data_IF_242964230633
#
_entry.id   IF_242964230633
#
_cell.length_a   1.000
_cell.length_b   1.000
_cell.length_c   1.000
_cell.angle_alpha   90.00
_cell.angle_beta   90.00
_cell.angle_gamma   90.00
#
_symmetry.space_group_name_H-M   'P 1'
#
loop_
_entity.id
_entity.type
_entity.pdbx_description
1 polymer ?
#
# COMPACT_ATOMS: atom_id res chain seq x y z
N UNK A 1 -11.60 5.02 -3.10
CA UNK A 1 -10.20 4.64 -3.93
C UNK A 1 -10.36 4.66 -4.91
N UNK A 2 -11.39 4.32 -5.76
CA UNK A 2 -11.45 4.43 -7.59
C UNK A 2 -11.17 5.42 -7.83
N UNK A 3 -11.36 6.72 -7.58
CA UNK A 3 -11.54 7.87 -8.41
C UNK A 3 -9.44 8.26 -8.64
N UNK A 4 -9.13 8.24 -7.35
CA UNK A 4 -7.62 7.69 -7.04
C UNK A 4 -6.49 6.54 -7.83
N UNK A 5 -6.99 5.45 -8.33
CA UNK A 5 -6.64 4.80 -9.42
C UNK A 5 -6.53 4.94 -10.62
N UNK A 6 -7.87 5.89 -11.26
CA UNK A 6 -7.98 6.69 -12.28
C UNK A 6 -7.14 8.00 -12.21
N UNK A 7 -6.97 8.73 -11.26
CA UNK A 7 -5.96 9.48 -11.45
C UNK A 7 -4.30 9.64 -11.60
N UNK A 8 -3.67 8.67 -10.39
CA UNK A 8 -2.49 8.07 -10.77
C UNK A 8 -1.89 7.43 -12.30
N UNK A 9 -3.27 7.08 -12.78
CA UNK A 9 -2.52 6.13 -13.76
C UNK A 9 -2.39 4.61 -13.93
N UNK A 10 -3.09 4.15 -12.90
CA UNK A 10 -2.81 2.81 -12.31
C UNK A 10 -4.43 1.89 -13.01
N UNK A 11 -4.25 2.28 -14.63
CA UNK A 11 -5.58 1.84 -15.34
C UNK A 11 -6.04 0.40 -15.13
N UNK A 12 -5.45 -0.76 -14.86
CA UNK A 12 -5.50 -2.32 -15.02
C UNK A 12 -6.00 -2.59 -13.64
N UNK A 13 -5.84 -1.52 -12.53
CA UNK A 13 -6.32 -1.48 -11.23
C UNK A 13 -7.51 -1.20 -10.85
N UNK A 14 -7.36 0.18 -11.70
CA UNK A 14 -9.43 0.92 -11.91
C UNK A 14 -9.93 -0.31 -12.86
N UNK A 15 -9.63 -0.55 -13.89
CA UNK A 15 -10.45 -0.92 -14.37
C UNK A 15 -11.43 -2.34 -13.83
N UNK A 16 -10.14 -3.34 -13.08
CA UNK A 16 -10.43 -4.79 -12.60
C UNK A 16 -11.23 -4.61 -10.90
N UNK A 17 -10.64 -3.19 -10.47
CA UNK A 17 -11.77 -2.59 -8.89
C UNK A 17 -13.02 -2.13 -9.71
N UNK A 18 -13.35 -1.89 -10.84
CA UNK A 18 -14.75 -1.48 -11.12
C UNK A 18 -15.68 -3.05 -11.51
N UNK A 19 -14.76 -4.15 -12.55
CA UNK A 19 -15.16 -5.60 -12.41
C UNK A 19 -15.40 -6.22 -10.77
N UNK A 20 -15.19 -6.28 -9.91
CA UNK A 20 -15.28 -6.48 -8.74
C UNK A 20 -16.24 -5.72 -7.76
N UNK A 21 -16.54 -4.28 -7.87
CA UNK A 21 -17.19 -3.75 -7.29
C UNK A 21 -18.53 -4.17 -7.96
N UNK A 22 -18.74 -4.33 -9.35
CA UNK A 22 -20.02 -5.03 -9.88
C UNK A 22 -20.10 -6.29 -9.66
N UNK A 23 -19.60 -7.42 -9.40
CA UNK A 23 -19.28 -8.30 -8.90
C UNK A 23 -20.17 -8.61 -7.53
N UNK A 24 -19.33 -7.52 -6.31
CA UNK A 24 -19.94 -7.37 -5.21
C UNK A 24 -21.07 -7.04 -5.20
N UNK A 25 -21.60 -6.30 -6.05
CA UNK A 25 -22.72 -5.58 -5.65
C UNK A 25 -24.24 -6.27 -6.22
N UNK A 26 -23.74 -7.23 -7.22
CA UNK A 26 -24.28 -8.39 -7.89
C UNK A 26 -24.70 -9.87 -6.67
N UNK A 27 -23.53 -10.08 -6.06
CA UNK A 27 -23.04 -11.27 -5.34
C UNK A 27 -24.42 -11.55 -4.57
N UNK A 28 -25.36 -10.78 -3.86
CA UNK A 28 -26.88 -11.46 -3.75
C UNK A 28 -27.62 -12.09 -4.64
N UNK A 29 -27.54 -11.59 -5.81
CA UNK A 29 -28.54 -12.50 -6.71
C UNK A 29 -26.94 -13.26 -7.37
N UNK A 30 -26.19 -13.78 -7.46
CA UNK A 30 -25.25 -14.91 -7.96
C UNK A 30 -25.08 -16.10 -6.93
N UNK A 31 -24.57 -15.92 -5.49
CA UNK A 31 -24.61 -16.62 -4.37
C UNK A 31 -26.18 -17.48 -3.84
N UNK A 32 -25.82 -18.16 -3.53
CA UNK A 32 -26.82 -19.26 -2.63
C UNK A 32 -27.28 -18.34 -1.31
N UNK A 33 -28.69 -18.12 -1.53
CA UNK A 33 -29.05 -17.14 -0.22
C UNK A 33 -28.21 -17.52 1.16
N UNK A 34 -28.17 -18.60 1.59
CA UNK A 34 -26.97 -19.29 2.94
C UNK A 34 -26.04 -18.98 2.94
N UNK A 35 -25.04 -19.15 1.63
CA UNK A 35 -23.74 -18.68 1.72
C UNK A 35 -23.63 -17.42 1.74
N UNK A 36 -24.97 -16.24 0.99
CA UNK A 36 -24.43 -15.05 1.42
C UNK A 36 -24.97 -14.13 2.70
N UNK A 37 -26.03 -14.86 3.43
CA UNK A 37 -26.29 -14.27 4.44
C UNK A 37 -25.06 -14.69 5.77
N UNK A 38 -24.02 -15.73 5.59
CA UNK A 38 -22.62 -16.31 6.36
C UNK A 38 -21.67 -15.11 5.73
N UNK A 39 -21.77 -15.00 4.46
CA UNK A 39 -20.78 -14.30 3.75
C UNK A 39 -20.76 -12.76 4.47
N UNK A 40 -22.14 -11.96 4.46
CA UNK A 40 -22.53 -10.95 5.23
C UNK A 40 -21.63 -10.77 6.83
N UNK A 41 -22.12 -11.76 7.72
CA UNK A 41 -21.94 -12.27 8.43
C UNK A 41 -20.54 -12.08 8.79
N UNK A 42 -19.46 -12.39 8.09
CA UNK A 42 -17.91 -12.26 8.34
C UNK A 42 -17.60 -13.60 8.27
N UNK A 43 -18.05 -14.83 7.54
CA UNK A 43 -17.84 -16.22 7.51
C UNK A 43 -16.95 -16.24 6.32
N UNK A 44 -16.10 -15.15 5.51
CA UNK A 44 -15.26 -15.05 5.06
C UNK A 44 -14.01 -14.81 4.72
N UNK A 45 -13.81 -14.45 6.04
CA UNK A 45 -12.60 -14.59 7.61
C UNK A 45 -12.35 -16.15 8.07
N UNK A 46 -11.63 -16.55 8.29
CA UNK A 46 -10.89 -17.21 9.49
C UNK A 46 -10.49 -16.80 10.70
N UNK A 47 -11.05 -16.66 11.76
CA UNK A 47 -10.42 -16.00 12.85
C UNK A 47 -10.48 -17.21 13.90
N UNK A 48 -9.26 -17.37 14.96
CA UNK A 48 -8.72 -17.73 15.69
C UNK A 48 -9.85 -17.39 17.33
N UNK A 49 -9.80 -16.05 17.34
CA UNK A 49 -10.47 -15.77 18.50
C UNK A 49 -11.81 -15.03 18.12
N UNK A 50 -12.88 -14.83 19.07
CA UNK A 50 -13.45 -13.92 18.39
C UNK A 50 -14.11 -12.20 18.63
N UNK A 51 -12.30 -12.34 18.95
CA UNK A 51 -11.87 -10.23 18.57
C UNK A 51 -12.28 -9.93 17.63
N UNK A 52 -12.92 -8.63 17.77
CA UNK A 52 -14.11 -7.56 16.55
C UNK A 52 -12.29 -7.88 15.60
N UNK A 53 -12.64 -7.69 14.24
CA UNK A 53 -11.39 -7.58 13.20
C UNK A 53 -10.29 -8.24 13.16
N UNK A 54 -10.18 -9.44 13.77
CA UNK A 54 -9.11 -10.32 13.54
C UNK A 54 -9.69 -11.54 13.26
N UNK A 55 -10.11 -11.14 12.10
CA UNK A 55 -10.50 -12.09 10.77
C UNK A 55 -9.16 -12.03 9.44
N UNK A 56 -8.47 -13.38 9.10
CA UNK A 56 -7.67 -13.44 8.48
C UNK A 56 -8.58 -14.26 7.42
N UNK A 57 -8.03 -13.57 6.08
CA UNK A 57 -8.72 -13.90 4.89
C UNK A 57 -8.46 -15.62 4.83
N UNK A 58 -8.65 -16.60 4.35
CA UNK A 58 -8.81 -18.14 4.05
C UNK A 58 -7.57 -18.61 3.18
N UNK A 59 -7.41 -17.73 2.08
CA UNK A 59 -6.09 -17.89 1.30
C UNK A 59 -4.58 -17.22 1.81
N UNK A 60 -4.88 -16.34 3.10
CA UNK A 60 -3.70 -15.82 3.78
C UNK A 60 -3.21 -17.00 4.93
N UNK A 61 -4.80 -17.58 5.69
CA UNK A 61 -4.12 -18.76 6.36
C UNK A 61 -3.65 -19.86 5.97
N UNK A 62 -4.22 -19.92 4.29
CA UNK A 62 -3.30 -21.40 3.99
C UNK A 62 -2.15 -21.00 3.65
N UNK A 63 -1.66 -19.82 2.89
CA UNK A 63 -0.34 -19.52 2.80
C UNK A 63 0.60 -19.67 4.42
N UNK A 64 0.19 -18.63 4.87
CA UNK A 64 0.95 -18.37 6.95
C UNK A 64 1.35 -19.87 7.30
N UNK A 65 0.09 -20.25 7.11
CA UNK A 65 -0.31 -21.48 8.20
C UNK A 65 0.10 -22.87 7.82
N UNK A 66 -0.97 -23.35 6.83
CA UNK A 66 -0.69 -24.63 6.13
C UNK A 66 0.19 -24.59 5.71
N UNK A 67 0.68 -23.43 4.17
CA UNK A 67 2.21 -23.85 3.98
C UNK A 67 3.32 -23.72 4.54
N UNK A 68 3.45 -23.13 5.45
CA UNK A 68 4.81 -23.09 6.82
C UNK A 68 4.42 -24.52 7.21
N UNK A 69 3.69 -25.23 7.93
CA UNK A 69 3.42 -26.49 8.36
C UNK A 69 4.05 -27.22 7.04
N UNK A 70 3.55 -27.47 5.98
CA UNK A 70 3.92 -28.31 4.69
C UNK A 70 5.65 -28.17 4.71
N UNK A 71 6.37 -26.94 4.59
CA UNK A 71 7.93 -26.72 4.33
C UNK A 71 8.42 -26.65 5.47
N UNK A 72 7.99 -27.00 7.21
CA UNK A 72 9.20 -27.19 8.30
C UNK A 72 9.34 -28.65 8.01
N UNK A 73 10.75 -29.27 9.03
CA UNK A 73 11.25 -30.76 9.33
C UNK A 73 9.89 -31.36 9.77
N UNK A 74 9.30 -32.32 8.75
CA UNK A 74 8.58 -33.05 8.80
C UNK A 74 6.92 -33.21 7.98
N UNK A 75 6.95 -31.42 7.39
CA UNK A 75 6.71 -31.47 6.53
C UNK A 75 6.54 -32.14 5.29
N UNK A 76 5.46 -31.87 4.39
CA UNK A 76 5.11 -32.69 2.66
C UNK A 76 5.99 -32.00 1.94
N UNK A 77 6.72 -30.53 1.98
CA UNK A 77 7.25 -30.03 0.95
C UNK A 77 8.87 -30.27 1.15
N UNK A 78 9.38 -30.76 2.06
CA UNK A 78 10.85 -31.01 2.60
C UNK A 78 11.10 -32.87 2.37
N UNK A 79 10.23 -33.63 1.62
CA UNK A 79 10.16 -34.50 2.47
C UNK A 79 9.69 -35.74 0.68
N UNK A 80 9.92 -36.94 0.79
CA UNK A 80 9.84 -37.82 0.48
C UNK A 80 8.96 -38.02 -1.35
N UNK A 81 7.67 -37.59 -1.41
CA UNK A 81 6.73 -37.94 -2.28
C UNK A 81 5.35 -37.19 -2.03
N UNK A 82 5.19 -36.31 -3.21
CA UNK A 82 4.42 -35.43 -3.90
C UNK A 82 3.05 -35.89 -4.39
N UNK A 83 2.74 -37.59 -3.45
CA UNK A 83 1.82 -38.59 -4.20
C UNK A 83 0.84 -38.05 -3.43
N UNK A 84 -0.82 -38.20 -3.77
CA UNK A 84 -1.85 -37.60 -3.12
C UNK A 84 -2.02 -38.74 -2.00
N UNK A 85 -2.15 -39.72 -2.10
CA UNK A 85 -2.65 -40.83 -0.65
C UNK A 85 -1.34 -40.40 0.47
N UNK A 86 0.03 -39.92 -0.04
CA UNK A 86 0.67 -38.97 1.04
C UNK A 86 0.58 -38.50 1.82
N UNK A 87 0.16 -37.13 0.87
CA UNK A 87 -0.57 -35.77 1.39
C UNK A 87 -1.81 -35.89 1.77
N UNK A 88 -2.81 -36.84 1.17
CA UNK A 88 -4.16 -36.84 2.16
C UNK A 88 -3.65 -37.41 3.67
N UNK A 89 -3.02 -38.82 3.66
CA UNK A 89 -2.42 -39.07 4.98
C UNK A 89 -2.07 -38.01 5.97
N UNK A 90 -1.39 -37.45 5.07
CA UNK A 90 -0.79 -35.85 6.76
C UNK A 90 -1.97 -34.71 6.60
N UNK A 91 -2.32 -34.68 6.15
CA UNK A 91 -3.96 -33.86 6.27
C UNK A 91 -4.61 -34.13 6.96
N UNK A 92 -5.05 -35.59 7.12
CA UNK A 92 -6.04 -36.45 8.30
C UNK A 92 -5.25 -36.68 9.15
N UNK A 93 -3.97 -36.77 8.81
CA UNK A 93 -3.11 -36.97 10.40
C UNK A 93 -2.77 -35.81 11.00
N UNK A 94 -2.72 -34.73 10.23
CA UNK A 94 -2.43 -33.41 10.97
C UNK A 94 -3.71 -33.04 11.90
N UNK A 95 -4.93 -33.15 11.36
CA UNK A 95 -6.03 -33.08 12.11
C UNK A 95 -6.02 -33.63 13.16
N UNK A 96 -6.20 -35.10 13.36
CA UNK A 96 -6.11 -35.97 14.87
C UNK A 96 -5.04 -35.58 15.57
N UNK A 97 -3.60 -34.78 15.27
CA UNK A 97 -2.63 -34.54 15.75
C UNK A 97 -2.87 -32.92 16.49
N UNK A 98 -3.70 -31.96 15.95
CA UNK A 98 -4.24 -31.40 16.51
C UNK A 98 -4.91 -31.27 17.54
N UNK A 99 -6.02 -32.29 17.28
CA UNK A 99 -6.71 -32.78 18.85
C UNK A 99 -6.25 -33.30 19.75
N UNK A 100 -5.46 -34.01 19.64
CA UNK A 100 -4.16 -34.69 20.27
C UNK A 100 -3.45 -33.42 21.52
N UNK A 101 -2.55 -32.52 20.70
CA UNK A 101 -2.44 -31.26 21.52
C UNK A 101 -3.64 -30.45 22.39
N UNK A 102 -4.53 -30.20 21.46
CA UNK A 102 -5.61 -29.65 22.22
C UNK A 102 -6.10 -30.37 23.77
N UNK A 103 -5.74 -31.58 23.48
CA UNK A 103 -6.49 -32.65 24.51
C UNK A 103 -4.96 -32.17 25.62
N UNK A 104 -3.76 -32.40 25.22
CA UNK A 104 -2.43 -32.19 26.18
C UNK A 104 -2.44 -30.83 26.92
N UNK A 105 -3.32 -29.82 25.88
CA UNK A 105 -2.43 -28.09 26.86
C UNK A 105 -3.61 -28.37 27.76
N UNK A 106 -4.80 -28.53 27.39
CA UNK A 106 -6.29 -28.90 28.68
C UNK A 106 -5.62 -29.58 29.83
N UNK A 107 -5.13 -31.18 29.41
CA UNK A 107 -4.44 -31.33 30.71
C UNK A 107 -3.61 -30.97 31.12
N UNK A 108 -2.38 -30.22 30.67
CA UNK A 108 -1.68 -29.30 31.47
C UNK A 108 -1.68 -28.30 31.69
N UNK A 109 -3.09 -28.21 31.87
CA UNK A 109 -3.54 -26.28 31.88
C UNK A 109 -2.22 -25.33 31.11
N UNK A 110 -1.70 -25.65 29.97
CA UNK A 110 -1.14 -24.45 29.19
C UNK A 110 -1.88 -24.41 27.96
N UNK A 111 -2.01 -22.98 27.75
CA UNK A 111 -2.60 -22.50 25.96
C UNK A 111 -1.08 -22.51 25.18
N UNK A 112 -1.05 -23.48 24.34
CA UNK A 112 0.16 -23.12 23.15
C UNK A 112 -0.20 -21.97 21.71
N UNK A 113 -1.44 -21.36 22.42
CA UNK A 113 -2.22 -20.48 21.67
C UNK A 113 -1.63 -19.77 20.25
N UNK A 114 -0.19 -18.93 21.60
CA UNK A 114 1.00 -18.01 20.81
C UNK A 114 1.71 -18.59 20.44
N UNK A 115 1.74 -18.81 19.19
CA UNK A 115 3.07 -18.60 18.48
C UNK A 115 3.33 -17.06 18.38
N UNK A 116 4.56 -17.03 18.81
CA UNK A 116 5.71 -15.66 19.18
C UNK A 116 4.28 -14.31 18.12
N UNK A 117 3.59 -13.71 19.25
CA UNK A 117 2.51 -12.77 18.76
C UNK A 117 3.68 -11.32 17.70
N UNK A 118 3.56 -11.47 16.57
CA UNK A 118 4.48 -10.59 15.88
C UNK A 118 4.97 -9.61 16.66
N UNK A 119 6.10 -9.30 16.95
CA UNK A 119 6.53 -8.71 17.93
C UNK A 119 5.72 -7.50 17.58
N UNK A 120 5.51 -6.64 16.38
CA UNK A 120 4.53 -5.18 16.18
C UNK A 120 3.03 -5.32 17.31
N UNK A 121 2.77 -6.60 17.34
CA UNK A 121 1.48 -6.94 17.75
C UNK A 121 1.51 -6.73 19.15
N UNK A 122 2.53 -6.96 20.25
CA UNK A 122 2.52 -6.61 21.39
C UNK A 122 1.96 -5.38 21.96
N UNK A 123 1.72 -5.24 23.27
CA UNK A 123 0.97 -4.35 23.73
C UNK A 123 1.83 -2.80 23.80
N UNK A 124 3.19 -3.19 24.17
CA UNK A 124 4.46 -2.54 23.64
C UNK A 124 4.46 -1.74 23.01
N UNK A 125 4.54 -2.35 21.84
CA UNK A 125 4.78 -1.52 20.16
C UNK A 125 3.25 -0.97 19.77
N UNK A 126 1.93 -1.49 20.51
CA UNK A 126 1.03 -0.96 20.13
C UNK A 126 0.87 0.45 20.71
N UNK A 127 1.41 0.61 21.90
CA UNK A 127 1.35 1.50 22.82
C UNK A 127 1.83 2.67 21.96
N UNK A 128 3.52 2.26 21.55
CA UNK A 128 4.33 3.29 20.93
C UNK A 128 3.67 3.73 19.90
N UNK A 129 3.32 2.80 18.95
CA UNK A 129 2.43 3.09 17.86
C UNK A 129 1.56 4.26 17.86
N UNK A 130 0.69 4.10 18.52
CA UNK A 130 -0.64 5.05 18.88
C UNK A 130 0.06 6.81 19.72
N UNK A 131 1.39 6.89 20.54
CA UNK A 131 1.87 7.49 20.23
C UNK A 131 2.62 8.13 19.94
N UNK A 132 3.09 7.49 18.54
CA UNK A 132 3.95 7.96 17.02
C UNK A 132 3.09 8.47 16.69
N UNK A 133 1.21 7.74 16.25
CA UNK A 133 0.74 8.26 15.48
C UNK A 133 0.14 10.07 15.84
N UNK A 134 -0.21 9.83 17.61
CA UNK A 134 -0.33 11.26 17.99
C UNK A 134 0.75 11.97 17.70
N UNK A 135 1.72 12.18 18.21
CA UNK A 135 2.75 13.19 17.45
C UNK A 135 2.64 13.55 16.40
N UNK A 136 2.89 12.50 15.27
CA UNK A 136 2.28 12.50 13.78
C UNK A 136 0.79 13.88 13.22
N UNK A 137 0.23 13.10 13.96
CA UNK A 137 -0.91 14.21 14.31
C UNK A 137 -0.88 15.80 14.71
N UNK A 138 -0.22 16.18 15.71
CA UNK A 138 0.27 17.08 16.37
C UNK A 138 1.20 17.53 15.84
N UNK A 139 2.02 17.41 14.73
CA UNK A 139 3.09 17.92 13.74
C UNK A 139 2.29 17.92 12.63
N UNK A 140 1.45 17.39 12.14
CA UNK A 140 0.54 17.91 10.98
C UNK A 140 -0.48 18.80 11.27
N UNK A 141 -1.00 19.02 12.08
CA UNK A 141 -1.86 19.83 12.70
C UNK A 141 -1.41 21.15 12.73
N UNK A 142 0.09 21.16 13.12
CA UNK A 142 0.52 22.50 13.47
C UNK A 142 1.27 22.96 12.23
N UNK A 143 1.85 21.83 11.44
CA UNK A 143 2.23 22.56 10.35
C UNK A 143 1.60 21.55 9.21
N UNK A 144 0.61 22.13 8.58
CA UNK A 144 -0.30 21.80 7.50
C UNK A 144 0.55 21.57 6.12
N UNK A 145 0.52 20.30 5.77
CA UNK A 145 1.59 19.57 4.28
C UNK A 145 0.68 20.37 3.22
N UNK A 146 -0.23 21.17 3.06
CA UNK A 146 -0.88 21.43 1.84
C UNK A 146 -1.42 22.82 2.24
N UNK A 147 -0.79 23.65 2.77
CA UNK A 147 -1.18 25.14 3.10
C UNK A 147 -1.67 25.50 1.70
N UNK A 148 -2.76 26.39 1.63
CA UNK A 148 -3.51 27.20 0.31
C UNK A 148 -2.65 27.98 -0.14
N UNK A 149 -1.53 27.60 -0.73
CA UNK A 149 -0.14 28.70 -1.19
C UNK A 149 -0.68 28.44 -2.99
N UNK A 150 -0.78 29.52 -3.52
CA UNK A 150 -0.71 29.70 -4.99
C UNK A 150 0.27 28.54 -6.07
N UNK A 151 1.00 27.90 -4.72
CA UNK A 151 1.86 26.93 -5.58
C UNK A 151 1.78 25.81 -4.59
N UNK A 152 1.71 24.61 -5.16
CA UNK A 152 1.87 23.19 -4.25
C UNK A 152 3.35 23.26 -4.05
N UNK A 153 3.27 22.78 -2.81
CA UNK A 153 5.07 22.57 -2.28
C UNK A 153 5.15 21.21 -1.62
N UNK A 154 5.79 20.22 -2.14
CA UNK A 154 6.18 19.15 -1.23
C UNK A 154 7.32 18.55 -0.83
N UNK A 155 8.05 18.76 0.33
CA UNK A 155 9.38 17.99 0.70
C UNK A 155 10.49 18.88 -0.26
N UNK A 156 10.19 20.36 -0.24
CA UNK A 156 10.89 21.06 -0.96
C UNK A 156 10.46 21.34 -2.55
N UNK A 157 9.87 20.79 -3.06
CA UNK A 157 9.83 20.60 -4.60
C UNK A 157 8.43 21.70 -4.96
N UNK A 158 8.92 22.24 -5.72
CA UNK A 158 7.73 23.37 -5.79
C UNK A 158 7.45 22.99 -7.02
N UNK A 159 5.64 22.92 -7.32
CA UNK A 159 5.05 22.71 -8.66
C UNK A 159 5.25 23.84 -9.79
N UNK A 160 5.12 23.44 -11.26
CA UNK A 160 4.58 24.34 -11.83
C UNK A 160 3.32 24.32 -12.06
N UNK A 161 2.75 25.47 -13.14
CA UNK A 161 1.40 25.39 -13.25
C UNK A 161 0.46 24.36 -13.82
N UNK A 162 1.99 23.60 -14.57
CA UNK A 162 1.03 21.86 -14.96
C UNK A 162 0.58 20.81 -14.00
N UNK A 163 1.49 20.82 -13.11
CA UNK A 163 0.96 19.87 -11.59
C UNK A 163 -0.42 20.05 -11.46
N UNK A 164 -1.17 19.08 -11.19
CA UNK A 164 -2.44 18.87 -11.25
C UNK A 164 -2.77 17.35 -9.97
N UNK A 165 -1.60 17.14 -9.12
CA UNK A 165 -2.22 16.17 -8.40
C UNK A 165 -3.17 16.41 -7.38
N UNK A 166 -3.01 17.95 -6.95
CA UNK A 166 -3.72 17.82 -5.69
C UNK A 166 -5.72 17.75 -6.18
N UNK A 167 -6.05 17.90 -7.48
CA UNK A 167 -6.99 17.77 -8.42
C UNK A 167 -7.10 15.85 -8.75
N UNK A 168 -6.49 14.99 -7.99
CA UNK A 168 -6.59 13.64 -8.37
C UNK A 168 -8.16 13.15 -7.94
N UNK A 169 -8.65 13.68 -6.95
CA UNK A 169 -10.23 13.34 -7.05
C UNK A 169 -11.03 13.86 -7.90
N UNK A 170 -10.74 14.84 -8.31
CA UNK A 170 -11.88 15.57 -9.22
C UNK A 170 -11.55 14.61 -11.21
N UNK A 171 -10.62 14.35 -11.16
CA UNK A 171 -9.59 14.19 -11.96
C UNK A 171 -10.05 12.32 -12.89
N UNK A 172 -10.01 11.92 -11.36
CA UNK A 172 -10.30 10.72 -11.09
C UNK A 172 -11.61 10.23 -11.23
N UNK A 173 -12.65 10.84 -10.93
CA UNK A 173 -14.11 11.33 -11.22
C UNK A 173 -14.62 11.69 -12.90
N UNK A 174 -13.56 12.94 -13.66
CA UNK A 174 -13.86 12.88 -14.80
C UNK A 174 -13.26 11.78 -15.81
N UNK A 175 -12.84 10.83 -15.27
CA UNK A 175 -11.94 9.76 -15.68
C UNK A 175 -13.15 8.68 -15.98
N UNK A 176 -13.84 8.27 -14.87
CA UNK A 176 -14.71 7.30 -14.84
C UNK A 176 -16.00 7.51 -15.09
N UNK A 177 -16.97 9.08 -15.26
CA UNK A 177 -17.87 9.43 -16.44
C UNK A 177 -17.53 8.69 -17.74
N UNK A 178 -16.29 9.27 -18.06
CA UNK A 178 -16.11 8.70 -19.59
C UNK A 178 -15.67 7.08 -19.96
N UNK A 179 -15.71 6.40 -18.02
CA UNK A 179 -16.23 4.93 -18.49
C UNK A 179 -18.12 4.45 -18.47
N UNK A 180 -18.52 5.05 -17.71
CA UNK A 180 -19.75 4.95 -17.79
C UNK A 180 -20.56 4.52 -19.31
N UNK A 181 -21.38 3.28 -18.95
CA UNK A 181 -21.86 2.70 -20.40
C UNK A 181 -21.28 2.44 -20.96
N UNK A 182 -19.85 2.16 -20.90
CA UNK A 182 -19.11 1.07 -21.48
C UNK A 182 -18.68 -0.28 -21.20
N UNK A 183 -18.61 -1.18 -22.29
CA UNK A 183 -17.81 -2.47 -22.12
C UNK A 183 -16.95 -2.45 -21.90
N UNK A 184 -16.01 -3.29 -20.94
CA UNK A 184 -14.85 -3.20 -20.89
C UNK A 184 -13.07 -3.25 -21.68
N UNK A 185 -14.15 -4.02 -22.89
CA UNK A 185 -13.33 -3.98 -24.08
C UNK A 185 -12.88 -2.49 -24.76
N UNK A 186 -14.25 -1.88 -24.47
CA UNK A 186 -13.57 -0.82 -25.43
C UNK A 186 -13.46 0.69 -24.55
N UNK A 187 -13.15 0.21 -23.40
CA UNK A 187 -12.77 1.31 -22.70
C UNK A 187 -11.20 1.83 -22.61
N UNK A 188 -11.08 2.66 -23.24
CA UNK A 188 -9.51 3.37 -23.77
C UNK A 188 -9.15 4.34 -22.26
N UNK A 189 -8.29 3.99 -21.33
CA UNK A 189 -7.70 5.03 -20.99
C UNK A 189 -6.77 5.44 -21.20
N UNK A 190 -6.50 6.59 -20.78
CA UNK A 190 -4.97 7.34 -21.71
C UNK A 190 -3.91 8.03 -20.59
N UNK A 191 -2.57 7.71 -20.76
CA UNK A 191 -2.16 8.29 -19.85
C UNK A 191 -2.01 9.73 -19.83
N UNK A 192 -2.46 10.66 -20.64
CA UNK A 192 -2.91 12.39 -20.56
C UNK A 192 -3.70 12.35 -19.78
N UNK A 193 -5.04 11.48 -19.46
CA UNK A 193 -5.93 11.60 -18.22
C UNK A 193 -5.80 11.47 -16.65
N UNK A 194 -4.38 10.98 -16.64
CA UNK A 194 -4.33 10.94 -15.37
C UNK A 194 -3.28 12.57 -14.42
N UNK A 195 -3.64 12.48 -13.64
CA UNK A 195 -2.44 13.61 -12.80
C UNK A 195 -1.10 13.78 -12.72
N UNK A 196 -0.61 14.77 -12.93
CA UNK A 196 0.70 14.94 -13.09
C UNK A 196 1.10 15.33 -11.67
N UNK A 197 2.20 14.27 -11.14
CA UNK A 197 2.85 14.21 -10.02
C UNK A 197 3.38 15.28 -9.97
N UNK A 198 3.98 15.89 -8.49
CA UNK A 198 4.99 16.97 -8.23
C UNK A 198 6.49 16.69 -9.02
N UNK A 199 6.73 15.17 -9.06
CA UNK A 199 8.30 14.66 -9.68
C UNK A 199 8.01 14.55 -10.85
N UNK A 200 7.28 15.26 -11.63
CA UNK A 200 6.65 15.91 -12.93
C UNK A 200 7.33 17.28 -13.28
N UNK A 201 7.54 18.21 -11.87
CA UNK A 201 7.98 19.67 -12.80
C UNK A 201 9.27 19.50 -13.06
N UNK A 202 9.81 20.13 -14.27
CA UNK A 202 10.49 20.22 -14.45
C UNK A 202 11.90 20.38 -14.45
N UNK A 203 13.03 19.83 -14.08
CA UNK A 203 14.61 20.80 -13.91
C UNK A 203 14.56 21.37 -14.42
N UNK A 204 13.98 22.12 -15.55
CA UNK A 204 14.81 22.88 -17.04
C UNK A 204 14.05 24.23 -17.23
N UNK A 205 15.30 24.98 -17.40
CA UNK A 205 15.15 26.46 -17.49
C UNK A 205 15.28 26.92 -18.89
N UNK A 206 14.32 27.93 -18.99
CA UNK A 206 15.13 28.57 -20.37
C UNK A 206 16.14 29.60 -20.40
N UNK A 207 17.01 29.59 -20.51
CA UNK A 207 18.38 30.82 -20.85
C UNK A 207 18.32 30.97 -22.38
N UNK A 208 18.28 32.38 -22.91
CA UNK A 208 18.27 32.98 -24.70
C UNK A 208 17.74 31.75 -25.13
N UNK A 209 16.35 31.43 -25.17
CA UNK A 209 15.33 30.92 -25.53
C UNK A 209 16.15 29.79 -25.64
N UNK A 210 17.17 29.01 -24.73
CA UNK A 210 17.49 27.60 -25.27
C UNK A 210 17.10 26.71 -23.61
N UNK A 211 16.53 25.33 -23.67
CA UNK A 211 16.32 24.84 -22.73
C UNK A 211 17.73 24.24 -22.34
N UNK A 212 17.49 24.93 -21.29
CA UNK A 212 18.94 24.16 -20.12
C UNK A 212 18.38 23.01 -19.09
N UNK A 213 18.59 22.03 -19.04
CA UNK A 213 18.24 20.84 -17.71
C UNK A 213 19.02 21.35 -16.53
N UNK A 214 18.62 21.54 -15.10
CA UNK A 214 19.42 21.96 -13.82
C UNK A 214 19.70 20.37 -13.58
N UNK A 215 20.69 19.79 -13.06
CA UNK A 215 21.09 19.03 -12.48
C UNK A 215 21.66 19.59 -10.82
N UNK A 216 20.64 19.61 -10.24
CA UNK A 216 21.09 19.54 -8.99
C UNK A 216 21.84 19.03 -8.19
N UNK A 217 22.45 17.81 -8.56
CA UNK A 217 23.35 17.48 -7.95
C UNK A 217 24.91 17.86 -8.62
N UNK A 218 24.94 18.25 -9.89
CA UNK A 218 26.14 18.77 -10.57
C UNK A 218 26.19 20.31 -10.34
N UNK A 219 25.21 21.05 -9.81
CA UNK A 219 24.90 22.78 -9.39
C UNK A 219 25.64 22.67 -8.30
N UNK A 220 25.37 21.77 -7.17
CA UNK A 220 25.45 21.40 -5.85
C UNK A 220 27.19 21.70 -5.86
N UNK A 221 27.65 20.52 -6.43
CA UNK A 221 29.28 20.09 -6.33
C UNK A 221 29.72 21.22 -7.03
N UNK A 222 29.71 21.65 -7.86
CA UNK A 222 29.95 23.01 -8.36
C UNK A 222 30.05 24.47 -7.30
N UNK A 223 29.05 24.55 -6.55
CA UNK A 223 28.75 25.43 -5.54
C UNK A 223 29.94 24.70 -4.63
N UNK A 224 29.62 23.66 -4.02
CA UNK A 224 31.19 23.38 -3.16
C UNK A 224 32.71 23.42 -3.20
N UNK A 225 32.80 23.21 -4.46
CA UNK A 225 34.15 23.69 -5.04
C UNK A 225 34.60 25.09 -5.37
N UNK A 226 33.53 25.76 -6.07
CA UNK A 226 33.56 27.03 -5.79
C UNK A 226 33.66 27.86 -4.38
N UNK A 227 32.90 27.74 -3.42
CA UNK A 227 32.99 28.22 -2.03
C UNK A 227 34.47 28.38 -1.23
N UNK A 228 35.00 29.03 -1.27
CA UNK A 228 36.10 29.64 -0.07
C UNK A 228 35.85 29.47 1.37
N UNK A 229 34.89 30.49 1.24
CA UNK A 229 34.35 30.11 2.84
C UNK A 229 33.06 29.96 2.89
N UNK A 230 32.71 29.19 4.18
CA UNK A 230 31.26 28.07 4.47
C UNK A 230 30.13 29.52 3.98
N UNK A 231 29.86 30.79 4.58
CA UNK A 231 29.52 31.84 4.34
C UNK A 231 28.87 31.92 3.02
N UNK A 232 29.58 32.18 1.96
CA UNK A 232 29.69 32.24 0.60
C UNK A 232 28.50 31.37 0.17
N UNK A 233 28.61 30.03 0.57
CA UNK A 233 27.35 29.13 0.52
C UNK A 233 26.02 29.73 0.72
N UNK A 234 25.57 30.59 1.54
CA UNK A 234 23.97 31.27 1.54
C UNK A 234 24.27 32.13 0.34
N UNK A 235 25.06 32.88 0.01
CA UNK A 235 24.94 33.95 -0.90
C UNK A 235 24.11 32.45 -2.55
N UNK A 236 25.36 31.73 -2.44
CA UNK A 236 25.43 30.48 -4.00
C UNK A 236 24.20 30.13 -3.98
N UNK A 237 23.33 29.93 -2.44
CA UNK A 237 21.68 29.09 -2.89
C UNK A 237 20.96 30.31 -2.91
N UNK A 238 20.82 31.62 -3.04
CA UNK A 238 19.94 32.39 -3.05
C UNK A 238 19.73 32.35 -4.68
N UNK A 239 20.54 31.98 -5.68
CA UNK A 239 20.65 31.99 -6.82
C UNK A 239 20.60 30.51 -7.46
N UNK A 240 19.75 29.68 -6.91
CA UNK A 240 19.85 28.27 -7.10
C UNK A 240 18.20 27.84 -7.65
N UNK A 241 18.52 27.05 -8.88
CA UNK A 241 17.44 27.33 -9.85
C UNK A 241 16.79 25.57 -9.64
N UNK A 242 17.38 25.01 -8.96
CA UNK A 242 16.85 23.46 -8.71
C UNK A 242 15.61 23.41 -7.83
N UNK A 243 14.96 22.55 -8.67
CA UNK A 243 13.34 22.66 -7.95
C UNK A 243 13.29 22.17 -6.82
N UNK A 244 14.27 20.91 -6.26
CA UNK A 244 14.15 20.69 -4.86
C UNK A 244 15.85 21.14 -4.67
N UNK A 245 15.93 20.96 -2.79
CA UNK A 245 17.27 21.45 -2.38
C UNK A 245 17.84 19.56 -2.34
N UNK A 246 18.97 20.12 -2.68
CA UNK A 246 19.74 18.15 -2.21
C UNK A 246 19.83 18.21 -0.94
N UNK A 247 18.98 16.93 -0.68
CA UNK A 247 19.15 16.11 0.39
C UNK A 247 20.43 15.24 0.66
N UNK A 248 21.36 15.16 1.17
CA UNK A 248 22.43 14.32 1.51
C UNK A 248 21.55 12.96 1.84
#
# INVERSE_FOLDING_TARGET
MLPYLHASGHFNYAKSAHLYLQDMVQLENLMDPSVYQRFIEGFFTLRRSGKLNCGTSTDMVIEQSMMKCMKTDGGVARGRSTQESVISKWVYGMHTMNTMCEGLEDLANVRMDTTDQHVDASDSRVKRDIEDINKLLEWLLSHDPFPVIPKIMSSGVVGDDKINCHNARAVGLASISKMTGQTFNNIKLKRADRVLPLLSASSVIKVYDEKVPIDPVLLFKRMSITKTFEYELETFFAYELAPYPFTL
#
